data_IF_656662229633
#
_entry.id   IF_656662229633
#
_cell.length_a   1.000
_cell.length_b   1.000
_cell.length_c   1.000
_cell.angle_alpha   90.00
_cell.angle_beta   90.00
_cell.angle_gamma   90.00
#
_symmetry.space_group_name_H-M   'P 1'
#
loop_
_entity.id
_entity.type
_entity.pdbx_description
1 polymer ?
#
# COMPACT_ATOMS: atom_id res chain seq x y z
N UNK A 1 -20.66 83.02 -17.79
CA UNK A 1 -19.73 82.55 -16.71
C UNK A 1 -20.76 81.99 -15.69
N UNK A 2 -19.95 80.80 -15.21
CA UNK A 2 -20.48 79.77 -14.75
C UNK A 2 -21.85 78.91 -15.43
N UNK A 3 -21.84 77.90 -15.92
CA UNK A 3 -21.23 76.51 -15.71
C UNK A 3 -22.53 76.05 -14.48
N UNK A 4 -23.39 75.04 -14.89
CA UNK A 4 -23.81 73.76 -13.93
C UNK A 4 -24.47 73.20 -14.81
N UNK A 5 -23.35 72.25 -15.33
CA UNK A 5 -24.19 70.73 -15.88
C UNK A 5 -25.26 69.87 -14.97
N UNK A 6 -26.01 69.05 -14.95
CA UNK A 6 -26.70 68.48 -14.00
C UNK A 6 -26.90 67.04 -15.43
N UNK A 7 -26.25 66.39 -14.93
CA UNK A 7 -26.71 64.33 -15.76
C UNK A 7 -27.52 64.25 -15.15
N UNK A 8 -28.29 63.33 -15.52
CA UNK A 8 -29.15 62.35 -15.47
C UNK A 8 -28.33 61.19 -14.74
N UNK A 9 -29.16 61.06 -13.16
CA UNK A 9 -29.01 60.14 -12.09
C UNK A 9 -28.57 58.79 -13.00
N UNK A 10 -27.59 58.12 -11.70
CA UNK A 10 -26.97 57.31 -12.13
C UNK A 10 -27.39 55.92 -11.53
N UNK A 11 -28.48 55.16 -11.83
CA UNK A 11 -29.13 53.84 -11.16
C UNK A 11 -27.58 53.17 -11.57
N UNK A 12 -27.16 52.63 -10.62
CA UNK A 12 -26.11 51.62 -9.98
C UNK A 12 -27.21 50.01 -10.10
N UNK A 13 -28.27 49.76 -10.74
CA UNK A 13 -28.50 48.63 -10.54
C UNK A 13 -27.22 47.52 -10.35
N UNK A 14 -27.09 47.15 -9.06
CA UNK A 14 -26.20 46.16 -8.44
C UNK A 14 -26.27 45.29 -9.03
N UNK A 15 -25.25 44.23 -9.58
CA UNK A 15 -24.96 42.86 -10.38
C UNK A 15 -25.52 41.89 -9.04
N UNK A 16 -26.99 41.92 -9.05
CA UNK A 16 -27.60 40.61 -8.15
C UNK A 16 -27.21 39.62 -8.25
N UNK A 17 -25.83 38.68 -8.69
CA UNK A 17 -25.20 37.46 -9.41
C UNK A 17 -26.76 36.62 -8.58
N UNK A 18 -27.70 36.57 -9.48
CA UNK A 18 -28.99 35.66 -9.39
C UNK A 18 -28.38 33.76 -8.94
N UNK A 19 -28.57 33.80 -7.79
CA UNK A 19 -27.99 33.01 -7.08
C UNK A 19 -28.96 31.37 -7.57
N UNK A 20 -30.07 31.59 -8.19
CA UNK A 20 -30.76 30.65 -9.07
C UNK A 20 -30.47 30.42 -10.16
N UNK A 21 -29.54 31.27 -11.13
CA UNK A 21 -29.31 31.35 -12.50
C UNK A 21 -27.79 30.08 -12.21
N UNK A 22 -27.19 30.40 -10.66
CA UNK A 22 -25.96 29.60 -10.66
C UNK A 22 -26.20 28.21 -10.76
N UNK A 23 -27.61 27.55 -10.46
CA UNK A 23 -27.90 26.51 -9.98
C UNK A 23 -28.49 25.76 -11.34
N UNK A 24 -28.69 26.98 -12.19
CA UNK A 24 -29.19 26.40 -13.90
C UNK A 24 -28.12 25.81 -14.46
N UNK A 25 -26.69 26.59 -14.34
CA UNK A 25 -25.80 26.10 -14.78
C UNK A 25 -24.67 25.33 -14.22
N UNK A 26 -24.91 24.66 -13.22
CA UNK A 26 -24.44 23.54 -12.26
C UNK A 26 -25.16 22.25 -12.87
N UNK A 27 -25.92 22.04 -13.75
CA UNK A 27 -26.59 20.78 -14.28
C UNK A 27 -25.83 20.51 -15.48
N UNK A 28 -24.90 20.98 -15.93
CA UNK A 28 -24.16 20.98 -17.00
C UNK A 28 -22.75 20.35 -17.00
N UNK A 29 -22.31 19.24 -15.89
CA UNK A 29 -20.94 19.03 -15.67
C UNK A 29 -20.95 17.29 -14.70
N UNK A 30 -21.32 16.58 -15.06
CA UNK A 30 -21.75 15.33 -14.61
C UNK A 30 -21.70 14.23 -15.56
N UNK A 31 -21.52 14.38 -16.83
CA UNK A 31 -20.98 13.02 -17.62
C UNK A 31 -19.70 12.31 -17.77
N UNK A 32 -19.03 12.14 -17.02
CA UNK A 32 -17.77 11.20 -17.09
C UNK A 32 -17.74 9.92 -16.43
N UNK A 33 -18.47 9.54 -15.79
CA UNK A 33 -18.76 8.19 -14.94
C UNK A 33 -19.57 7.24 -15.61
N UNK A 34 -20.49 7.16 -16.41
CA UNK A 34 -21.48 6.53 -16.97
C UNK A 34 -21.32 5.89 -18.35
N UNK A 35 -20.68 5.13 -18.11
CA UNK A 35 -20.84 3.70 -19.62
C UNK A 35 -19.63 2.85 -19.30
N UNK A 36 -19.74 1.98 -18.28
CA UNK A 36 -18.92 0.44 -18.46
C UNK A 36 -20.36 0.12 -17.42
N UNK A 37 -20.84 -0.50 -18.43
CA UNK A 37 -21.74 -1.65 -17.44
C UNK A 37 -21.72 -2.84 -19.00
N UNK A 38 -20.79 -3.24 -19.26
CA UNK A 38 -20.57 -4.83 -19.96
C UNK A 38 -20.48 -5.68 -18.67
N UNK A 39 -21.51 -6.52 -18.84
CA UNK A 39 -21.89 -7.68 -17.98
C UNK A 39 -20.24 -8.50 -17.70
N UNK A 40 -20.07 -8.96 -17.01
CA UNK A 40 -19.39 -10.31 -16.30
C UNK A 40 -17.90 -10.58 -16.65
N UNK A 41 -17.04 -9.68 -15.85
CA UNK A 41 -15.28 -10.18 -15.81
C UNK A 41 -14.67 -9.48 -14.95
N UNK A 42 -15.02 -8.73 -14.39
CA UNK A 42 -14.67 -7.37 -13.73
C UNK A 42 -14.82 -8.22 -12.21
N UNK A 43 -15.08 -9.59 -11.77
CA UNK A 43 -14.98 -10.05 -10.62
C UNK A 43 -13.84 -9.01 -10.02
N UNK A 44 -13.65 -7.86 -9.34
CA UNK A 44 -13.27 -7.34 -8.54
C UNK A 44 -13.61 -8.18 -7.15
N UNK A 45 -13.33 -9.32 -6.48
CA UNK A 45 -13.31 -9.98 -5.83
C UNK A 45 -13.09 -9.21 -4.70
N UNK A 46 -13.91 -9.15 -3.50
CA UNK A 46 -13.59 -8.27 -2.64
C UNK A 46 -12.89 -9.32 -1.96
N UNK A 47 -11.60 -8.80 -2.12
CA UNK A 47 -10.41 -10.20 -1.48
C UNK A 47 -10.21 -9.53 -0.36
N UNK A 48 -11.03 -11.25 -0.24
CA UNK A 48 -10.93 -11.58 1.62
C UNK A 48 -9.73 -11.47 1.99
N UNK A 49 -9.43 -12.00 3.26
CA UNK A 49 -8.09 -12.43 3.96
C UNK A 49 -8.24 -13.60 3.68
N UNK A 50 -6.59 -14.31 3.23
CA UNK A 50 -6.41 -15.22 2.49
C UNK A 50 -6.64 -16.65 3.38
N UNK A 51 -7.33 -15.96 4.83
CA UNK A 51 -7.31 -17.00 5.63
C UNK A 51 -6.14 -17.96 6.12
N UNK A 52 -6.90 -19.58 6.52
CA UNK A 52 -5.79 -20.32 6.38
C UNK A 52 -5.48 -21.34 4.86
N UNK A 53 -3.93 -20.68 4.73
CA UNK A 53 -3.15 -21.10 3.36
C UNK A 53 -3.05 -22.99 3.64
N UNK A 54 -3.76 -23.65 3.01
CA UNK A 54 -3.30 -25.23 3.13
C UNK A 54 -2.09 -25.75 2.01
N UNK A 55 -0.83 -25.67 2.08
CA UNK A 55 -0.04 -25.60 1.67
C UNK A 55 -0.05 -26.50 0.31
N UNK A 56 0.58 -25.32 -0.28
CA UNK A 56 1.75 -25.93 -1.79
C UNK A 56 2.78 -24.78 -1.72
N UNK A 57 3.38 -25.51 -0.96
CA UNK A 57 4.78 -25.68 -0.69
C UNK A 57 5.40 -24.64 -0.25
N UNK A 58 6.06 -24.46 1.45
CA UNK A 58 6.91 -23.28 2.01
C UNK A 58 6.67 -22.40 3.01
N UNK A 59 5.52 -23.17 4.11
CA UNK A 59 5.46 -22.13 4.99
C UNK A 59 6.08 -22.37 6.37
N UNK A 60 6.32 -21.36 7.36
CA UNK A 60 6.93 -21.97 8.34
C UNK A 60 5.91 -22.50 9.33
N UNK A 61 4.66 -22.37 8.77
CA UNK A 61 3.76 -22.59 10.11
C UNK A 61 2.63 -22.86 8.86
N UNK A 62 2.29 -24.32 8.92
CA UNK A 62 1.14 -24.63 7.80
C UNK A 62 -0.77 -24.51 8.99
N UNK A 63 -0.54 -23.67 10.46
CA UNK A 63 -1.33 -22.97 10.99
C UNK A 63 -1.71 -21.93 10.78
N UNK A 64 -0.44 -20.64 10.04
CA UNK A 64 -0.96 -19.26 9.84
C UNK A 64 -2.61 -18.93 9.41
N UNK A 65 -3.11 -18.36 10.23
CA UNK A 65 -4.35 -17.29 9.69
C UNK A 65 -4.28 -16.05 8.99
N UNK A 66 -4.10 -15.60 8.12
CA UNK A 66 -4.09 -14.65 7.45
C UNK A 66 -5.37 -13.46 7.65
N UNK A 67 -5.58 -12.70 7.89
CA UNK A 67 -6.48 -11.62 8.99
C UNK A 67 -6.46 -10.55 8.05
N UNK A 68 -5.39 -9.83 7.53
CA UNK A 68 -5.60 -8.65 6.19
C UNK A 68 -5.36 -9.25 5.15
N UNK A 69 -3.66 -9.93 4.86
CA UNK A 69 -2.99 -10.13 3.90
C UNK A 69 -3.94 -10.89 2.70
N UNK A 70 -4.47 -10.76 1.21
CA UNK A 70 -5.04 -11.51 0.42
C UNK A 70 -4.29 -12.39 0.30
N UNK A 71 -4.24 -13.35 -0.98
CA UNK A 71 -3.35 -14.40 -1.99
C UNK A 71 -2.65 -13.43 -3.09
N UNK A 72 -3.42 -12.42 -3.47
CA UNK A 72 -2.81 -11.23 -4.19
C UNK A 72 -1.52 -10.62 -3.44
N UNK A 73 -2.23 -10.69 -2.52
CA UNK A 73 -0.80 -9.21 -1.59
C UNK A 73 0.19 -10.24 -1.30
N UNK A 74 -0.08 -12.05 -0.89
CA UNK A 74 1.11 -12.32 -0.37
C UNK A 74 2.08 -12.96 -1.58
N UNK A 75 1.58 -12.76 -3.15
CA UNK A 75 2.07 -12.91 -4.26
C UNK A 75 3.30 -11.71 -4.35
N UNK A 76 2.90 -10.25 -3.90
CA UNK A 76 3.01 -9.03 -4.19
C UNK A 76 4.04 -9.19 -3.20
N UNK A 77 4.42 -9.31 -2.14
CA UNK A 77 5.72 -9.65 -1.10
C UNK A 77 6.09 -10.93 -1.43
N UNK A 78 6.07 -11.84 -1.56
CA UNK A 78 7.20 -12.87 -2.49
C UNK A 78 7.85 -12.19 -3.40
N UNK A 79 7.23 -11.35 -4.29
CA UNK A 79 8.00 -10.76 -5.26
C UNK A 79 9.17 -9.79 -5.08
N UNK A 80 8.36 -9.07 -3.64
CA UNK A 80 9.38 -7.15 -3.61
C UNK A 80 10.10 -7.91 -2.90
N UNK A 81 10.10 -9.02 -1.71
CA UNK A 81 10.80 -9.23 -0.72
C UNK A 81 12.28 -9.27 -0.87
N UNK A 82 12.76 -10.17 -2.25
CA UNK A 82 14.23 -10.16 -2.55
C UNK A 82 15.06 -8.76 -2.87
N UNK A 83 14.19 -7.99 -3.18
CA UNK A 83 14.43 -6.73 -3.64
C UNK A 83 14.81 -5.60 -2.62
N UNK A 84 13.68 -5.97 -1.61
CA UNK A 84 14.08 -4.99 -0.27
C UNK A 84 14.91 -5.86 1.03
N UNK A 85 15.11 -7.02 1.06
CA UNK A 85 16.05 -7.45 2.16
C UNK A 85 17.05 -7.99 1.26
N UNK A 86 17.17 -8.14 -0.16
CA UNK A 86 18.79 -8.69 -0.95
C UNK A 86 19.47 -9.43 -0.01
N UNK A 87 20.72 -9.41 0.05
CA UNK A 87 21.49 -10.40 0.51
C UNK A 87 21.62 -10.64 2.27
N UNK A 88 20.84 -9.92 2.70
CA UNK A 88 19.91 -10.47 3.98
C UNK A 88 19.34 -12.00 4.14
N UNK A 89 18.58 -12.16 2.75
CA UNK A 89 18.05 -13.43 2.38
C UNK A 89 19.09 -14.84 2.42
N UNK A 90 18.74 -16.21 3.15
CA UNK A 90 19.56 -16.82 2.92
C UNK A 90 19.99 -17.50 1.72
N UNK A 91 20.93 -17.93 1.26
CA UNK A 91 21.20 -18.60 -0.50
C UNK A 91 20.69 -20.15 -0.63
N UNK A 92 20.49 -20.77 0.41
CA UNK A 92 20.07 -22.32 0.60
C UNK A 92 18.12 -22.08 0.23
N UNK A 93 18.18 -22.83 -1.07
CA UNK A 93 16.42 -22.24 -1.52
C UNK A 93 15.85 -22.63 -1.07
N UNK A 94 15.52 -23.84 0.20
CA UNK A 94 14.71 -23.96 0.99
C UNK A 94 14.82 -22.58 2.05
N UNK A 95 15.51 -22.56 2.74
CA UNK A 95 15.77 -21.93 3.77
C UNK A 95 15.31 -20.41 3.45
N UNK A 96 15.69 -19.89 2.45
CA UNK A 96 15.44 -18.65 1.24
C UNK A 96 13.36 -18.47 1.62
N UNK A 97 12.95 -19.41 0.80
CA UNK A 97 11.39 -19.75 0.54
C UNK A 97 11.00 -19.81 2.25
N UNK A 98 11.46 -20.41 3.46
CA UNK A 98 10.78 -20.09 4.60
C UNK A 98 10.93 -18.88 5.25
N UNK A 99 12.30 -18.30 5.14
CA UNK A 99 12.53 -16.68 5.40
C UNK A 99 11.79 -15.78 5.10
N UNK A 100 11.31 -16.14 3.45
CA UNK A 100 10.04 -14.56 2.87
C UNK A 100 8.95 -15.48 3.56
N UNK A 101 8.20 -16.84 3.53
CA UNK A 101 7.36 -17.15 4.25
C UNK A 101 6.85 -16.27 5.43
N UNK A 102 7.80 -16.71 6.11
CA UNK A 102 7.67 -16.27 7.90
C UNK A 102 7.57 -14.35 7.89
N UNK A 103 8.27 -14.00 7.12
CA UNK A 103 8.15 -12.64 7.26
C UNK A 103 7.04 -12.20 6.54
N UNK A 104 6.41 -12.31 5.32
CA UNK A 104 5.20 -12.44 5.06
C UNK A 104 4.03 -12.73 6.15
N UNK A 105 4.50 -13.61 7.28
CA UNK A 105 3.29 -14.25 8.10
C UNK A 105 3.32 -12.65 9.19
N UNK A 106 4.58 -12.55 9.27
CA UNK A 106 4.96 -10.86 10.21
C UNK A 106 4.07 -9.86 10.22
N UNK A 107 4.53 -9.66 8.51
CA UNK A 107 3.40 -8.39 7.67
C UNK A 107 2.31 -8.35 8.12
N UNK A 108 1.75 -9.56 7.72
CA UNK A 108 0.14 -9.60 7.77
C UNK A 108 -0.47 -9.27 9.61
N UNK A 109 0.41 -9.88 10.15
CA UNK A 109 0.21 -9.85 11.88
C UNK A 109 0.44 -8.62 12.44
N UNK A 110 1.63 -7.90 12.04
CA UNK A 110 1.93 -6.43 12.23
C UNK A 110 1.06 -5.73 11.95
N UNK A 111 0.74 -5.95 10.56
CA UNK A 111 -0.39 -4.59 10.35
C UNK A 111 -1.87 -4.77 10.75
N UNK A 112 -2.08 -6.34 11.47
CA UNK A 112 -3.29 -6.57 11.71
C UNK A 112 -3.26 -5.90 13.22
N UNK A 113 -2.39 -5.29 13.72
CA UNK A 113 -2.19 -4.58 15.32
C UNK A 113 -2.68 -3.14 15.30
N UNK A 114 -2.43 -2.56 14.15
CA UNK A 114 -2.51 -0.97 13.49
C UNK A 114 -3.90 -1.08 13.50
N UNK A 115 -4.17 0.34 13.70
CA UNK A 115 -5.46 1.22 13.72
C UNK A 115 -6.26 1.16 12.46
N UNK A 116 -7.76 1.24 12.64
CA UNK A 116 -8.40 1.02 11.33
C UNK A 116 -7.60 1.97 10.08
N UNK A 117 -7.87 3.55 10.51
CA UNK A 117 -7.61 4.15 8.97
C UNK A 117 -6.10 3.64 8.62
N UNK A 118 -4.96 3.14 8.96
CA UNK A 118 -3.67 2.64 8.73
C UNK A 118 -3.82 1.94 7.95
N UNK A 119 -4.95 0.49 8.25
CA UNK A 119 -5.06 -0.50 7.79
C UNK A 119 -5.59 -0.44 6.73
N UNK A 120 -6.73 0.65 6.39
CA UNK A 120 -7.46 0.77 5.02
C UNK A 120 -6.44 1.99 4.36
N UNK A 121 -5.72 2.56 4.62
CA UNK A 121 -4.11 3.31 3.99
C UNK A 121 -3.75 1.88 2.99
N UNK A 122 -3.11 0.99 3.57
CA UNK A 122 -2.77 0.19 3.47
C UNK A 122 -3.35 -1.03 1.91
N UNK A 123 -4.22 -1.14 2.40
CA UNK A 123 -5.13 -1.86 1.98
C UNK A 123 -5.33 -1.18 0.21
N UNK A 124 -5.81 0.00 0.20
CA UNK A 124 -5.96 1.07 -0.91
C UNK A 124 -4.32 1.30 -1.58
N UNK A 125 -3.39 0.98 -1.14
CA UNK A 125 -2.21 0.49 -1.50
C UNK A 125 -1.77 -0.87 -1.73
N UNK A 126 -2.36 -1.84 -1.14
CA UNK A 126 -2.00 -3.34 -1.99
C UNK A 126 -2.92 -3.61 -2.85
N UNK A 127 -4.30 -3.26 -2.86
CA UNK A 127 -5.84 -3.21 -4.10
C UNK A 127 -4.94 -2.35 -5.63
N UNK A 128 -4.08 -0.78 -5.14
CA UNK A 128 -3.63 -0.46 -6.14
C UNK A 128 -2.05 -1.06 -6.94
N UNK A 129 -1.77 -1.79 -6.16
CA UNK A 129 -0.65 -2.78 -6.64
C UNK A 129 -1.09 -3.90 -7.08
N UNK A 130 -2.14 -4.12 -6.92
CA UNK A 130 -2.53 -5.91 -7.31
C UNK A 130 -3.49 -5.65 -8.40
N UNK A 131 -4.40 -4.34 -9.10
CA UNK A 131 -4.87 -4.23 -9.65
C UNK A 131 -4.21 -3.85 -11.05
N UNK A 132 -4.59 -4.97 -12.17
CA UNK A 132 -3.65 -5.15 -13.43
C UNK A 132 -2.94 -3.78 -13.97
N UNK A 133 -4.76 -2.79 -13.75
CA UNK A 133 -4.29 -1.82 -15.07
C UNK A 133 -3.25 -0.51 -13.96
N UNK A 134 -3.85 -0.39 -12.51
CA UNK A 134 -2.68 0.71 -11.72
C UNK A 134 -1.17 -0.30 -11.71
N UNK A 135 -1.19 -1.34 -11.50
CA UNK A 135 0.07 -1.82 -10.95
C UNK A 135 0.72 -1.37 -12.70
N UNK A 136 0.71 -1.96 -13.83
CA UNK A 136 1.14 -1.49 -15.44
C UNK A 136 1.27 0.23 -15.70
N UNK A 137 0.38 0.79 -15.16
CA UNK A 137 0.50 2.35 -15.22
C UNK A 137 1.64 3.16 -14.07
N UNK A 138 0.90 2.75 -13.01
CA UNK A 138 1.33 3.40 -11.71
C UNK A 138 2.55 3.01 -11.51
N UNK A 139 2.96 1.83 -11.07
CA UNK A 139 3.92 0.95 -10.99
C UNK A 139 4.87 0.95 -12.16
N UNK A 140 4.46 0.74 -13.61
CA UNK A 140 5.02 0.28 -14.38
C UNK A 140 5.70 -0.87 -14.05
N UNK A 141 5.06 -2.13 -13.82
CA UNK A 141 5.03 -3.58 -13.60
C UNK A 141 4.43 -4.09 -14.27
N UNK A 142 4.74 -5.13 -15.23
CA UNK A 142 4.04 -5.43 -16.66
C UNK A 142 3.61 -6.97 -16.20
N UNK A 143 4.56 -7.66 -15.76
CA UNK A 143 4.58 -9.18 -15.22
C UNK A 143 3.57 -8.84 -14.09
N UNK A 144 2.88 -10.54 -13.64
CA UNK A 144 1.80 -9.97 -12.78
C UNK A 144 3.07 -10.70 -11.84
N UNK A 145 2.63 -10.48 -10.66
CA UNK A 145 3.53 -10.92 -9.39
C UNK A 145 4.25 -11.97 -9.02
N UNK A 146 3.30 -13.27 -9.23
CA UNK A 146 4.55 -14.45 -9.63
C UNK A 146 5.59 -14.29 -10.53
N UNK A 147 5.22 -13.57 -11.58
CA UNK A 147 6.28 -13.45 -12.93
C UNK A 147 7.03 -12.48 -12.71
N UNK A 148 7.40 -11.27 -11.40
CA UNK A 148 8.39 -10.11 -11.48
C UNK A 148 9.75 -10.87 -10.85
N UNK A 149 10.44 -10.39 -11.90
CA UNK A 149 12.04 -10.72 -11.65
C UNK A 149 12.39 -10.10 -9.85
N UNK A 150 13.29 -10.11 -9.26
CA UNK A 150 14.18 -9.28 -8.76
C UNK A 150 14.71 -7.94 -9.06
N UNK A 151 15.08 -7.56 -10.24
CA UNK A 151 15.77 -6.47 -10.89
C UNK A 151 14.03 -5.37 -11.14
N UNK A 152 13.06 -6.57 -11.66
CA UNK A 152 12.00 -5.56 -11.92
C UNK A 152 11.64 -5.00 -10.77
N UNK A 153 11.42 -5.55 -9.91
CA UNK A 153 10.98 -5.26 -8.37
C UNK A 153 11.94 -4.22 -7.69
N UNK A 154 13.04 -4.30 -8.08
CA UNK A 154 14.14 -2.68 -7.53
C UNK A 154 13.66 -1.74 -8.61
N UNK A 155 13.42 -1.80 -9.88
CA UNK A 155 13.32 -0.77 -10.77
C UNK A 155 12.08 -0.02 -10.24
N UNK A 156 11.10 -0.64 -10.02
CA UNK A 156 10.13 -0.52 -9.26
C UNK A 156 9.81 0.72 -8.05
N UNK A 157 10.63 -0.18 -6.85
CA UNK A 157 11.07 0.37 -5.97
C UNK A 157 11.96 1.63 -5.77
N UNK A 158 12.55 1.68 -7.22
CA UNK A 158 13.66 2.77 -7.29
C UNK A 158 12.55 4.05 -7.57
N UNK A 159 12.16 4.02 -8.62
CA UNK A 159 11.15 4.74 -9.09
C UNK A 159 9.91 5.37 -8.52
N UNK A 160 9.68 4.70 -7.02
CA UNK A 160 8.99 5.32 -6.59
C UNK A 160 9.60 5.56 -5.15
N UNK A 161 10.89 5.39 -5.09
CA UNK A 161 11.71 6.04 -3.79
C UNK A 161 12.13 7.25 -4.43
N UNK A 162 12.73 7.65 -5.60
CA UNK A 162 12.96 8.77 -6.18
C UNK A 162 11.69 9.54 -6.80
N UNK A 163 10.38 9.10 -6.83
CA UNK A 163 9.31 9.79 -7.62
C UNK A 163 9.24 11.43 -6.67
N UNK A 164 8.84 12.56 -7.54
CA UNK A 164 8.60 13.80 -6.95
C UNK A 164 7.34 14.12 -6.63
N UNK A 165 6.79 12.73 -6.84
CA UNK A 165 5.12 12.86 -6.65
C UNK A 165 4.88 11.78 -4.81
N UNK A 166 5.31 12.55 -4.71
CA UNK A 166 4.90 12.14 -2.68
C UNK A 166 4.13 10.98 -2.29
N UNK A 167 2.60 10.81 -3.03
CA UNK A 167 1.72 9.44 -3.10
C UNK A 167 2.98 8.57 -3.18
N UNK A 168 3.58 8.43 -4.46
CA UNK A 168 4.73 7.05 -4.79
C UNK A 168 6.34 7.33 -3.36
N UNK A 169 6.38 8.16 -3.38
CA UNK A 169 7.66 8.01 -2.29
C UNK A 169 6.82 7.47 -0.85
N UNK A 170 6.04 7.82 -0.22
CA UNK A 170 5.17 7.48 0.63
C UNK A 170 5.03 5.74 0.71
N UNK A 171 4.25 5.41 -0.68
CA UNK A 171 4.17 4.13 -0.85
C UNK A 171 5.68 3.04 -0.78
N UNK A 172 6.36 3.77 -1.49
CA UNK A 172 7.92 3.08 -1.00
C UNK A 172 8.32 2.68 0.08
N UNK A 173 8.36 3.85 1.28
CA UNK A 173 8.41 3.74 2.46
C UNK A 173 7.56 2.94 2.94
N UNK A 174 6.14 2.62 3.04
CA UNK A 174 5.26 2.09 3.80
C UNK A 174 5.54 0.24 3.53
N UNK A 175 6.33 0.35 2.08
CA UNK A 175 6.45 -1.19 1.59
C UNK A 175 7.72 -1.58 2.38
N UNK A 176 8.96 -0.48 2.09
CA UNK A 176 10.13 -1.26 2.75
C UNK A 176 9.63 -1.14 4.41
N UNK A 177 9.07 0.11 5.24
CA UNK A 177 9.39 -0.26 6.46
C UNK A 177 8.43 -1.15 7.04
N UNK A 178 7.37 -1.89 6.38
CA UNK A 178 7.15 -2.31 7.09
C UNK A 178 7.24 -4.13 7.16
N UNK A 179 8.24 -4.49 5.69
CA UNK A 179 8.97 -5.35 5.22
C UNK A 179 10.37 -5.65 6.34
N UNK A 180 11.08 -4.15 6.34
CA UNK A 180 11.92 -4.19 7.23
C UNK A 180 11.92 -4.55 8.93
N UNK A 181 10.97 -4.27 9.04
CA UNK A 181 10.37 -4.24 10.26
C UNK A 181 9.69 -5.99 10.43
N UNK A 182 9.42 -6.24 9.62
CA UNK A 182 8.63 -7.88 9.71
C UNK A 182 10.21 -9.00 9.37
N UNK A 183 10.87 -8.34 9.19
CA UNK A 183 12.42 -9.18 8.69
C UNK A 183 12.82 -9.09 9.92
N UNK A 184 14.03 -8.15 10.09
CA UNK A 184 14.85 -7.46 11.05
C UNK A 184 14.48 -7.33 12.37
N UNK A 185 13.07 -7.48 12.77
CA UNK A 185 12.61 -7.46 13.82
C UNK A 185 12.38 -8.82 15.05
N UNK A 186 12.70 -9.69 13.84
CA UNK A 186 12.56 -10.78 14.87
C UNK A 186 14.04 -11.78 14.60
N UNK A 187 14.14 -12.15 16.58
CA UNK A 187 15.42 -13.22 16.63
C UNK A 187 16.21 -13.73 15.36
N UNK A 188 15.69 -14.56 14.30
CA UNK A 188 16.20 -15.25 13.30
C UNK A 188 17.03 -13.99 12.75
N UNK A 189 16.99 -13.02 12.60
CA UNK A 189 17.49 -11.96 12.10
C UNK A 189 18.25 -10.88 12.37
N UNK A 190 18.44 -10.66 13.80
CA UNK A 190 19.16 -9.92 14.91
C UNK A 190 20.21 -9.69 13.93
N UNK A 191 21.29 -10.94 13.99
CA UNK A 191 22.33 -10.80 13.48
C UNK A 191 22.64 -10.30 12.19
N UNK A 192 21.67 -10.25 11.61
CA UNK A 192 22.05 -9.26 10.07
C UNK A 192 21.90 -7.77 10.29
N UNK A 193 21.54 -7.18 11.70
CA UNK A 193 21.63 -5.64 11.87
C UNK A 193 22.30 -5.30 12.88
N UNK A 194 23.26 -6.33 13.18
CA UNK A 194 24.38 -6.39 14.61
C UNK A 194 23.88 -6.07 15.97
N UNK A 195 22.02 -6.89 16.09
CA UNK A 195 21.77 -6.53 17.03
C UNK A 195 22.01 -7.78 17.89
N UNK A 196 22.49 -7.83 19.33
CA UNK A 196 22.68 -8.70 19.66
C UNK A 196 21.25 -9.70 20.67
N UNK A 197 20.39 -9.02 20.36
CA UNK A 197 19.40 -9.13 21.30
C UNK A 197 19.26 -8.27 22.97
N UNK A 198 18.08 -8.58 23.39
CA UNK A 198 18.02 -7.82 24.55
C UNK A 198 18.99 -8.59 25.36
N UNK A 199 19.08 -7.80 26.56
CA UNK A 199 19.56 -8.14 27.51
C UNK A 199 19.75 -9.17 28.51
N UNK A 200 20.24 -10.19 28.85
CA UNK A 200 19.92 -11.41 29.58
C UNK A 200 19.01 -10.90 31.44
N UNK A 201 19.21 -9.80 31.83
CA UNK A 201 18.85 -9.58 32.75
C UNK A 201 17.11 -8.86 32.58
N UNK A 202 17.25 -8.20 31.09
CA UNK A 202 15.82 -8.00 30.90
C UNK A 202 14.82 -9.00 30.35
N UNK A 203 15.29 -9.93 29.71
CA UNK A 203 14.81 -10.90 29.97
C UNK A 203 14.38 -11.64 30.68
N UNK A 204 14.86 -11.88 31.87
CA UNK A 204 14.60 -12.53 32.97
C UNK A 204 14.10 -11.71 33.91
N UNK A 205 14.00 -10.22 33.88
CA UNK A 205 12.98 -9.44 34.75
C UNK A 205 12.09 -9.28 34.80
N UNK A 206 11.40 -9.06 32.92
CA UNK A 206 10.32 -8.04 32.14
C UNK A 206 9.40 -9.49 31.72
N UNK A 207 7.89 -9.49 32.11
CA UNK A 207 7.16 -10.21 31.39
C UNK A 207 6.79 -10.67 29.92
N UNK A 208 6.88 -9.57 29.24
CA UNK A 208 6.65 -9.19 27.89
C UNK A 208 7.69 -10.65 27.25
N UNK A 209 8.82 -10.99 27.93
CA UNK A 209 9.55 -11.96 27.21
C UNK A 209 9.51 -13.51 27.61
N UNK A 210 8.37 -13.31 28.52
CA UNK A 210 8.08 -14.95 29.01
C UNK A 210 7.29 -15.58 27.85
N UNK A 211 6.47 -14.63 27.21
CA UNK A 211 5.73 -15.37 26.28
C UNK A 211 5.76 -14.99 24.84
N UNK A 212 6.77 -14.83 24.56
CA UNK A 212 7.07 -14.15 23.06
C UNK A 212 7.41 -15.11 22.00
#
# INVERSE_FOLDING_TARGET
MNQQNHAPDTEETGIGLDRRRFLKTGLGGALFLGTVSVTAGLSGCASAPAGRITAVGTRMDASYNFRFLTNDDIQLFEALLPAIVGPGLPEQPEARRQAIAGTIERIDSGIHQFGPANQAELRQLFDLLNFGLTRVTVARVWSSWPNVTTSEADAFLERWRTSSIGLFNKGYIALTKISNVAFYGYQDFWHLSGYPGPPQYAVDALPQFHNA
#
